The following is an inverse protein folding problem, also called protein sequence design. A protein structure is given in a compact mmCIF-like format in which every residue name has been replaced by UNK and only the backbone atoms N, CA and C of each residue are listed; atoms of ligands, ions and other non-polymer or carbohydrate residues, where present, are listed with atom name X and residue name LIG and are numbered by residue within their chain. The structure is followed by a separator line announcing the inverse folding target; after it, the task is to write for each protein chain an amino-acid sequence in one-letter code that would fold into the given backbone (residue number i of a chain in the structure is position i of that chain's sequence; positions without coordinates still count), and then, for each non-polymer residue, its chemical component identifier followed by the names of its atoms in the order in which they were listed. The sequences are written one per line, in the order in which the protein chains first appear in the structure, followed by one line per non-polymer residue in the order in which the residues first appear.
data_IF_296854599167
#
_entry.id   IF_296854599167
#
_cell.length_a   1.000
_cell.length_b   1.000
_cell.length_c   1.000
_cell.angle_alpha   90.00
_cell.angle_beta   90.00
_cell.angle_gamma   90.00
#
_symmetry.space_group_name_H-M   'P 1'
#
loop_
_entity.id
_entity.type
_entity.pdbx_description
1 polymer ?
#
# COMPACT_ATOMS: atom_id res chain seq x y z
N UNK A 1 -12.18 -35.04 -7.85
CA UNK A 1 -10.76 -34.12 -8.52
C UNK A 1 -11.72 -33.33 -9.51
N UNK A 2 -11.74 -32.15 -9.05
CA UNK A 2 -12.66 -30.90 -9.60
C UNK A 2 -11.88 -30.42 -10.52
N UNK A 3 -12.55 -29.40 -11.81
CA UNK A 3 -12.35 -29.49 -13.07
C UNK A 3 -10.66 -28.60 -13.20
N UNK A 4 -10.92 -27.66 -12.66
CA UNK A 4 -9.08 -26.90 -12.15
C UNK A 4 -8.19 -27.45 -11.73
N UNK A 5 -8.13 -28.37 -10.76
CA UNK A 5 -7.10 -29.65 -10.05
C UNK A 5 -6.83 -31.00 -11.49
N UNK A 6 -7.90 -30.87 -12.69
CA UNK A 6 -7.65 -31.93 -13.50
C UNK A 6 -6.66 -31.20 -15.13
N UNK A 7 -7.17 -29.57 -15.32
CA UNK A 7 -6.46 -28.44 -15.85
C UNK A 7 -4.95 -28.47 -15.46
N UNK A 8 -4.58 -28.44 -14.00
CA UNK A 8 -3.22 -28.28 -14.00
C UNK A 8 -2.63 -29.28 -13.57
N UNK A 9 -3.01 -30.69 -13.05
CA UNK A 9 -2.34 -31.71 -13.26
C UNK A 9 -2.30 -31.87 -14.93
N UNK A 10 -2.94 -31.49 -15.77
CA UNK A 10 -2.77 -31.66 -17.31
C UNK A 10 -1.52 -30.50 -17.83
N UNK A 11 -1.81 -29.04 -16.97
CA UNK A 11 -0.69 -28.78 -17.68
C UNK A 11 0.71 -28.65 -16.94
N UNK A 12 0.86 -29.06 -15.63
CA UNK A 12 2.11 -29.66 -15.08
C UNK A 12 2.99 -31.00 -15.68
N UNK A 13 1.75 -32.50 -16.26
CA UNK A 13 2.16 -32.87 -16.83
C UNK A 13 3.01 -32.73 -18.27
N UNK A 14 2.81 -31.44 -18.72
CA UNK A 14 3.87 -31.19 -19.88
C UNK A 14 5.02 -30.49 -19.52
N UNK A 15 5.39 -30.65 -18.17
CA UNK A 15 6.60 -30.50 -17.82
C UNK A 15 7.57 -31.60 -17.26
N UNK A 16 6.60 -32.70 -17.65
CA UNK A 16 7.81 -34.15 -17.32
C UNK A 16 8.92 -34.40 -17.74
N UNK A 17 8.50 -34.52 -18.85
CA UNK A 17 9.50 -34.90 -19.95
C UNK A 17 11.15 -33.69 -19.43
N UNK A 18 10.89 -32.17 -19.45
CA UNK A 18 12.14 -31.82 -18.96
C UNK A 18 12.32 -31.69 -17.66
N UNK A 19 11.83 -32.24 -16.83
CA UNK A 19 11.68 -32.65 -15.68
C UNK A 19 13.06 -33.88 -15.13
N UNK A 20 12.82 -34.67 -16.53
CA UNK A 20 14.00 -36.21 -16.22
C UNK A 20 14.83 -36.06 -16.63
N UNK A 21 15.04 -34.81 -17.91
CA UNK A 21 16.31 -34.13 -18.61
C UNK A 21 16.78 -33.11 -17.68
N UNK A 22 16.21 -32.42 -16.97
CA UNK A 22 16.91 -32.04 -15.95
C UNK A 22 18.27 -32.13 -14.83
N UNK A 23 17.16 -33.20 -14.58
CA UNK A 23 17.71 -34.12 -13.38
C UNK A 23 19.09 -34.58 -14.09
N UNK A 24 18.85 -35.30 -15.26
CA UNK A 24 20.35 -35.57 -15.87
C UNK A 24 21.27 -34.48 -16.25
N UNK A 25 21.29 -33.82 -16.36
CA UNK A 25 21.76 -32.46 -16.96
C UNK A 25 22.37 -31.93 -15.59
N UNK A 26 21.88 -32.30 -14.58
CA UNK A 26 21.99 -31.49 -12.93
C UNK A 26 23.28 -32.43 -12.78
N UNK A 27 22.94 -33.79 -12.76
CA UNK A 27 23.92 -34.52 -12.08
C UNK A 27 24.63 -34.58 -13.07
N UNK A 28 24.94 -34.40 -14.50
CA UNK A 28 26.37 -34.09 -15.58
C UNK A 28 26.87 -32.98 -14.91
N UNK A 29 25.89 -31.57 -14.46
CA UNK A 29 26.78 -30.44 -14.36
C UNK A 29 27.41 -30.85 -12.74
N UNK A 30 27.03 -31.11 -12.05
CA UNK A 30 28.04 -31.60 -10.73
C UNK A 30 28.77 -31.97 -10.35
N UNK A 31 29.17 -33.51 -11.75
CA UNK A 31 30.08 -34.37 -11.68
C UNK A 31 31.31 -33.86 -12.37
N UNK A 32 31.02 -32.90 -13.47
CA UNK A 32 32.03 -32.12 -14.54
C UNK A 32 33.17 -31.86 -13.49
N UNK A 33 34.96 -32.25 -13.70
CA UNK A 33 35.78 -31.49 -13.21
C UNK A 33 35.99 -30.81 -14.23
N UNK A 34 36.84 -29.80 -14.82
CA UNK A 34 37.35 -29.30 -15.72
C UNK A 34 38.89 -29.09 -15.25
N UNK A 35 39.69 -30.02 -15.50
CA UNK A 35 41.12 -30.40 -15.55
C UNK A 35 41.97 -30.25 -16.91
N UNK A 36 41.29 -30.36 -18.42
CA UNK A 36 41.75 -30.22 -19.40
C UNK A 36 41.04 -29.35 -20.63
N UNK A 37 41.76 -29.38 -21.94
CA UNK A 37 40.58 -28.44 -22.85
C UNK A 37 39.70 -29.79 -22.92
N UNK A 38 39.97 -30.90 -23.21
CA UNK A 38 38.37 -31.42 -23.46
C UNK A 38 37.44 -32.11 -22.69
N UNK A 39 37.66 -31.91 -21.30
CA UNK A 39 36.56 -31.39 -20.44
C UNK A 39 36.43 -30.19 -20.29
N UNK A 40 36.90 -28.78 -20.84
CA UNK A 40 36.27 -27.18 -20.92
C UNK A 40 35.64 -27.54 -21.72
N UNK A 41 35.77 -28.09 -23.28
CA UNK A 41 34.83 -28.04 -24.47
C UNK A 41 33.13 -29.12 -23.75
N UNK A 42 33.25 -29.90 -23.13
CA UNK A 42 32.59 -30.34 -22.63
C UNK A 42 31.35 -29.86 -21.49
N UNK A 43 32.42 -29.24 -21.05
CA UNK A 43 31.37 -28.64 -19.98
C UNK A 43 30.79 -27.31 -20.68
N UNK A 44 31.71 -26.45 -21.63
CA UNK A 44 30.98 -25.54 -22.49
C UNK A 44 29.79 -26.35 -23.10
N UNK A 45 29.60 -27.52 -23.56
CA UNK A 45 28.46 -27.66 -24.18
C UNK A 45 27.39 -28.25 -23.44
N UNK A 46 27.71 -29.00 -22.26
CA UNK A 46 26.58 -29.01 -21.03
C UNK A 46 25.93 -27.65 -20.56
N UNK A 47 27.05 -26.60 -20.59
CA UNK A 47 26.29 -25.79 -19.73
C UNK A 47 25.27 -24.62 -21.05
N UNK A 48 25.67 -24.89 -22.50
CA UNK A 48 25.02 -24.35 -23.47
C UNK A 48 23.98 -25.15 -23.46
N UNK A 49 23.32 -26.68 -23.19
CA UNK A 49 22.37 -27.41 -22.98
C UNK A 49 21.76 -27.23 -22.16
N UNK A 50 22.05 -27.17 -21.12
CA UNK A 50 21.65 -26.32 -19.39
C UNK A 50 20.66 -25.17 -19.92
N UNK A 51 21.13 -24.32 -20.65
CA UNK A 51 21.12 -23.32 -20.85
C UNK A 51 19.44 -22.80 -22.13
N UNK A 52 19.81 -23.75 -22.57
CA UNK A 52 18.40 -24.03 -23.67
C UNK A 52 17.01 -24.86 -23.34
N UNK A 53 17.64 -25.80 -22.34
CA UNK A 53 16.48 -26.66 -21.83
C UNK A 53 15.76 -25.75 -20.43
N UNK A 54 16.43 -24.96 -19.80
CA UNK A 54 15.58 -23.60 -19.11
C UNK A 54 14.88 -22.77 -20.13
N UNK A 55 15.72 -22.14 -21.13
CA UNK A 55 14.49 -21.05 -21.93
C UNK A 55 13.58 -21.89 -22.34
N UNK A 56 13.46 -23.47 -22.74
CA UNK A 56 12.31 -24.34 -23.26
C UNK A 56 11.35 -24.38 -22.16
N UNK A 57 11.96 -24.03 -20.65
CA UNK A 57 10.98 -24.25 -20.34
C UNK A 57 10.03 -23.09 -19.93
N UNK A 58 10.68 -21.95 -19.99
CA UNK A 58 10.22 -20.53 -19.50
C UNK A 58 9.23 -20.12 -20.45
N UNK A 59 9.55 -20.37 -21.41
CA UNK A 59 8.87 -19.94 -23.15
C UNK A 59 7.32 -21.12 -22.85
N UNK A 60 7.67 -22.37 -22.85
CA UNK A 60 6.60 -23.48 -22.40
C UNK A 60 5.68 -22.72 -21.14
N UNK A 61 5.98 -22.51 -20.56
CA UNK A 61 5.75 -21.46 -19.01
C UNK A 61 4.95 -20.29 -19.98
N UNK A 62 5.19 -19.72 -20.53
CA UNK A 62 4.94 -18.23 -20.99
C UNK A 62 3.63 -18.91 -21.87
N UNK A 63 3.38 -19.62 -22.69
CA UNK A 63 2.77 -20.13 -23.65
C UNK A 63 1.67 -21.00 -22.85
N UNK A 64 1.64 -21.56 -21.81
CA UNK A 64 0.19 -22.14 -20.95
C UNK A 64 -0.22 -20.97 -20.22
N UNK A 65 0.37 -19.84 -19.50
CA UNK A 65 0.18 -19.16 -18.71
C UNK A 65 -0.37 -17.94 -19.53
N UNK A 66 0.05 -17.73 -21.00
CA UNK A 66 -0.35 -16.22 -21.83
C UNK A 66 -2.16 -16.42 -21.77
N UNK A 67 -2.56 -17.70 -22.02
CA UNK A 67 -3.75 -17.77 -22.27
C UNK A 67 -4.80 -17.32 -21.24
N UNK A 68 -4.50 -17.70 -19.63
CA UNK A 68 -4.55 -17.80 -18.89
C UNK A 68 -4.50 -15.78 -18.01
N UNK A 69 -3.28 -15.39 -18.33
CA UNK A 69 -3.25 -13.84 -18.26
C UNK A 69 -4.33 -13.28 -18.97
N UNK A 70 -4.61 -13.28 -20.20
CA UNK A 70 -5.19 -12.87 -21.26
C UNK A 70 -6.48 -12.74 -20.29
N UNK A 71 -7.38 -13.97 -20.62
CA UNK A 71 -8.38 -14.00 -19.75
C UNK A 71 -8.74 -13.63 -18.61
N UNK A 72 -8.01 -13.55 -17.55
CA UNK A 72 -8.30 -12.81 -16.30
C UNK A 72 -8.05 -11.62 -16.71
N UNK A 73 -7.31 -10.88 -17.54
CA UNK A 73 -6.89 -9.59 -17.56
C UNK A 73 -8.13 -9.11 -18.46
N UNK A 74 -9.18 -9.86 -19.39
CA UNK A 74 -10.84 -9.46 -19.21
C UNK A 74 -11.08 -9.65 -18.41
N UNK A 75 -11.42 -10.31 -17.63
CA UNK A 75 -12.32 -10.09 -16.25
C UNK A 75 -11.91 -9.28 -15.22
N UNK A 76 -10.39 -8.56 -14.83
CA UNK A 76 -10.43 -7.60 -14.19
C UNK A 76 -11.04 -6.24 -15.10
N UNK A 77 -10.60 -6.16 -16.59
CA UNK A 77 -11.28 -5.02 -17.16
C UNK A 77 -12.51 -4.80 -16.96
N UNK A 78 -13.50 -5.78 -17.19
CA UNK A 78 -14.87 -6.08 -16.79
C UNK A 78 -15.40 -5.67 -15.98
N UNK A 79 -14.32 -6.32 -14.82
CA UNK A 79 -15.17 -5.88 -13.14
C UNK A 79 -15.02 -4.34 -13.14
N UNK A 80 -13.79 -3.84 -13.61
CA UNK A 80 -13.16 -2.35 -13.58
C UNK A 80 -14.04 -2.02 -14.15
N UNK A 81 -14.43 -1.78 -15.55
CA UNK A 81 -15.86 -1.28 -16.22
C UNK A 81 -16.69 -0.93 -15.66
N UNK A 82 -17.23 -2.18 -14.83
CA UNK A 82 -18.88 -1.91 -14.04
C UNK A 82 -18.88 -1.62 -12.53
N UNK A 83 -17.44 -1.49 -12.10
CA UNK A 83 -17.30 -0.57 -10.63
C UNK A 83 -17.18 0.69 -10.97
N UNK A 84 -16.51 1.17 -12.27
CA UNK A 84 -15.87 2.44 -12.12
C UNK A 84 -17.09 3.53 -11.92
N UNK A 85 -18.05 3.58 -12.54
CA UNK A 85 -18.85 4.64 -12.08
C UNK A 85 -19.85 4.46 -11.00
N UNK A 86 -19.59 3.22 -10.35
CA UNK A 86 -19.92 2.85 -8.83
C UNK A 86 -19.20 3.77 -8.06
N UNK A 87 -18.06 3.63 -8.59
CA UNK A 87 -16.59 3.92 -6.98
C UNK A 87 -16.74 6.10 -7.73
N UNK A 88 -16.99 6.16 -8.50
CA UNK A 88 -17.06 7.65 -8.80
C UNK A 88 -18.30 7.93 -8.28
N UNK A 89 -19.60 7.60 -8.20
CA UNK A 89 -20.76 8.07 -7.25
C UNK A 89 -20.49 7.69 -5.99
N UNK A 90 -19.61 6.32 -5.64
CA UNK A 90 -19.68 6.37 -4.20
C UNK A 90 -18.48 7.57 -3.72
N UNK A 91 -17.43 8.18 -4.20
CA UNK A 91 -16.87 9.18 -3.79
C UNK A 91 -17.41 10.64 -4.00
N UNK A 92 -18.44 10.63 -4.51
CA UNK A 92 -18.79 11.75 -4.64
C UNK A 92 -19.69 11.82 -3.26
N UNK A 93 -20.65 10.91 -3.06
CA UNK A 93 -21.75 10.42 -1.83
C UNK A 93 -20.59 10.17 -0.56
N UNK A 94 -19.26 9.83 -0.35
CA UNK A 94 -18.87 10.16 0.74
C UNK A 94 -18.18 11.40 1.18
N UNK A 95 -17.78 12.15 0.01
CA UNK A 95 -17.56 13.64 0.02
C UNK A 95 -18.74 14.71 0.67
N UNK A 96 -19.98 14.28 -0.25
CA UNK A 96 -21.68 14.91 0.54
C UNK A 96 -21.53 14.43 2.00
N UNK A 97 -20.87 12.99 2.28
CA UNK A 97 -21.29 12.54 3.88
C UNK A 97 -20.34 13.40 4.84
N UNK A 98 -19.18 13.48 4.17
CA UNK A 98 -17.93 14.09 4.96
C UNK A 98 -18.44 15.75 5.15
N UNK A 99 -18.67 16.90 4.23
CA UNK A 99 -19.14 18.12 4.16
C UNK A 99 -20.19 18.04 5.58
N UNK A 100 -21.50 17.42 5.18
CA UNK A 100 -22.75 17.18 6.55
C UNK A 100 -22.50 17.02 7.65
N UNK A 101 -21.43 16.24 8.10
CA UNK A 101 -20.84 15.72 9.17
C UNK A 101 -19.82 16.72 9.97
N UNK A 102 -19.19 17.48 8.76
CA UNK A 102 -18.25 18.67 9.23
C UNK A 102 -19.14 19.93 9.94
N UNK A 103 -20.44 19.96 8.55
CA UNK A 103 -21.51 21.05 9.56
C UNK A 103 -21.64 20.37 10.53
N UNK A 104 -22.57 19.44 10.75
CA UNK A 104 -23.12 18.75 12.27
C UNK A 104 -22.63 19.00 13.37
N UNK A 105 -20.63 18.72 13.00
CA UNK A 105 -20.08 19.16 13.82
C UNK A 105 -19.76 20.72 14.03
N UNK A 106 -19.26 20.98 13.14
CA UNK A 106 -19.63 22.93 13.15
C UNK A 106 -20.85 23.42 14.55
N UNK A 107 -22.13 23.04 13.90
CA UNK A 107 -23.33 23.31 14.57
C UNK A 107 -23.50 22.84 16.17
N UNK A 108 -22.76 21.96 16.18
CA UNK A 108 -23.11 21.08 17.90
C UNK A 108 -21.25 22.41 18.64
N UNK A 109 -21.03 22.20 17.92
CA UNK A 109 -19.48 22.87 18.49
C UNK A 109 -20.22 24.91 18.85
N UNK A 110 -20.56 24.94 17.90
CA UNK A 110 -21.57 26.59 18.06
C UNK A 110 -22.32 26.54 19.06
N UNK A 111 -23.34 25.93 19.44
CA UNK A 111 -24.04 25.28 20.33
C UNK A 111 -23.46 25.41 21.72
N UNK A 112 -23.01 24.24 21.84
CA UNK A 112 -21.82 23.97 22.67
C UNK A 112 -21.12 25.43 23.59
N UNK A 113 -20.57 26.60 22.62
CA UNK A 113 -20.24 27.68 22.83
C UNK A 113 -21.29 28.81 23.45
N UNK A 114 -22.35 28.55 22.95
CA UNK A 114 -23.53 29.22 23.43
C UNK A 114 -24.03 28.54 24.32
N UNK A 115 -23.99 27.40 25.17
CA UNK A 115 -24.86 26.92 26.19
C UNK A 115 -23.22 27.42 27.37
N UNK A 116 -21.83 27.41 26.66
CA UNK A 116 -21.01 27.93 27.77
C UNK A 116 -20.72 29.52 28.41
N UNK A 117 -21.35 29.91 27.16
CA UNK A 117 -20.95 31.36 27.26
C UNK A 117 -22.60 32.15 28.09
N UNK A 118 -23.41 31.23 27.99
CA UNK A 118 -24.59 31.71 28.80
C UNK A 118 -24.56 31.10 30.37
N UNK A 119 -24.33 30.06 30.63
CA UNK A 119 -23.77 29.41 31.90
C UNK A 119 -22.69 30.92 32.49
N UNK A 120 -21.45 30.65 31.54
CA UNK A 120 -20.66 32.20 32.49
C UNK A 120 -21.68 33.09 32.83
N UNK A 121 -22.29 33.53 32.23
CA UNK A 121 -22.82 35.09 32.30
C UNK A 121 -24.17 34.45 33.26
N UNK A 122 -24.77 33.63 33.40
CA UNK A 122 -25.82 33.17 34.94
C UNK A 122 -25.28 33.03 35.76
N UNK A 123 -23.81 32.23 35.56
CA UNK A 123 -23.14 31.77 36.94
C UNK A 123 -22.46 33.30 37.78
N UNK A 124 -22.02 34.28 37.06
CA UNK A 124 -21.92 35.52 37.30
C UNK A 124 -22.88 36.08 38.04
N UNK A 125 -23.78 36.71 37.28
CA UNK A 125 -25.31 37.11 38.15
C UNK A 125 -25.78 36.19 39.35
N UNK A 126 -25.53 35.06 39.29
CA UNK A 126 -26.34 34.25 40.77
C UNK A 126 -24.93 34.28 41.89
N UNK A 127 -23.38 34.67 41.05
CA UNK A 127 -22.50 34.89 41.82
C UNK A 127 -23.05 36.79 42.59
N UNK A 128 -23.07 37.47 42.26
CA UNK A 128 -23.33 39.04 42.32
C UNK A 128 -24.61 38.83 43.52
N UNK A 129 -25.95 38.34 43.29
CA UNK A 129 -27.28 38.02 43.88
C UNK A 129 -27.07 37.58 45.23
N UNK A 130 -25.98 36.53 45.13
CA UNK A 130 -25.38 35.33 46.58
C UNK A 130 -25.00 36.40 47.47
N UNK A 131 -24.40 37.34 46.67
CA UNK A 131 -23.07 38.43 47.52
C UNK A 131 -24.54 39.65 48.36
N UNK A 132 -25.15 40.00 47.67
CA UNK A 132 -26.21 40.58 47.86
C UNK A 132 -27.14 40.49 48.82
N UNK A 133 -27.02 38.94 48.89
CA UNK A 133 -28.55 38.27 49.92
C UNK A 133 -29.75 38.36 49.50
N UNK A 134 -29.73 38.24 48.23
CA UNK A 134 -31.07 38.39 47.80
C UNK A 134 -31.60 36.68 47.28
N UNK A 135 -30.23 35.81 46.85
CA UNK A 135 -30.65 34.44 47.02
C UNK A 135 -30.41 33.38 47.61
N UNK A 136 -30.58 32.26 48.30
CA UNK A 136 -29.97 31.44 49.10
C UNK A 136 -28.89 30.66 48.35
N UNK A 137 -27.81 30.25 49.30
CA UNK A 137 -26.97 29.21 48.84
C UNK A 137 -26.75 28.38 47.99
N UNK A 138 -28.02 27.44 49.17
CA UNK A 138 -28.67 26.23 48.53
C UNK A 138 -29.01 26.66 46.94
N UNK A 139 -30.19 27.17 46.85
CA UNK A 139 -30.42 27.60 45.73
C UNK A 139 -29.71 27.91 44.39
N UNK A 140 -28.67 28.50 44.62
CA UNK A 140 -27.42 29.19 43.81
C UNK A 140 -26.24 27.79 43.12
N UNK A 141 -26.24 27.25 44.33
CA UNK A 141 -25.55 25.40 44.37
C UNK A 141 -26.15 24.73 43.61
N UNK A 142 -27.87 24.42 43.55
CA UNK A 142 -28.79 23.70 42.69
C UNK A 142 -28.24 23.99 41.22
N UNK A 143 -29.12 25.79 41.10
CA UNK A 143 -28.80 25.91 39.63
C UNK A 143 -27.39 25.84 39.01
N UNK A 144 -26.24 25.92 39.68
CA UNK A 144 -24.89 26.12 38.96
C UNK A 144 -24.73 24.25 38.95
N UNK A 145 -24.94 23.35 39.36
CA UNK A 145 -25.04 22.13 39.25
C UNK A 145 -25.91 21.73 38.04
N UNK A 146 -27.21 21.96 37.72
CA UNK A 146 -27.59 21.69 36.72
C UNK A 146 -27.51 22.27 35.41
N UNK A 147 -26.66 23.85 35.18
CA UNK A 147 -25.93 24.53 34.01
C UNK A 147 -24.64 23.36 34.02
N UNK A 148 -23.62 23.07 34.53
CA UNK A 148 -22.77 21.98 34.45
C UNK A 148 -23.05 21.01 33.76
N UNK A 149 -24.13 20.12 34.35
CA UNK A 149 -24.86 19.28 33.65
C UNK A 149 -24.86 19.18 32.32
N UNK A 150 -25.60 20.07 31.54
CA UNK A 150 -26.15 21.22 30.44
C UNK A 150 -24.96 20.75 29.69
N UNK A 151 -23.79 21.55 30.19
CA UNK A 151 -22.67 21.62 29.36
C UNK A 151 -21.97 20.51 28.94
N UNK A 152 -21.98 19.81 30.41
CA UNK A 152 -21.04 18.68 29.82
C UNK A 152 -21.54 17.42 29.07
N UNK A 153 -23.02 17.17 29.03
CA UNK A 153 -23.52 16.63 27.86
C UNK A 153 -23.62 17.48 26.43
N UNK A 154 -23.94 18.68 26.50
CA UNK A 154 -23.24 19.49 25.48
C UNK A 154 -21.51 19.38 24.74
N UNK A 155 -20.43 19.04 25.84
CA UNK A 155 -19.24 18.85 25.16
C UNK A 155 -19.12 17.56 24.23
N UNK A 156 -20.05 16.27 25.51
CA UNK A 156 -20.38 14.88 25.13
C UNK A 156 -20.53 14.97 23.60
N UNK A 157 -21.89 15.63 23.26
CA UNK A 157 -22.38 15.39 22.39
C UNK A 157 -21.57 16.19 20.82
N UNK A 158 -20.22 16.82 21.25
CA UNK A 158 -19.11 17.22 20.18
C UNK A 158 -18.13 15.92 19.28
N UNK A 159 -18.26 15.01 20.08
CA UNK A 159 -17.45 13.78 19.95
C UNK A 159 -18.23 13.36 19.19
N UNK A 160 -17.35 13.54 17.53
CA UNK A 160 -17.85 12.69 16.26
C UNK A 160 -17.32 11.60 16.58
N UNK A 161 -18.26 10.21 16.03
CA UNK A 161 -16.89 9.00 16.06
C UNK A 161 -17.17 9.08 14.33
N UNK A 162 -17.58 9.50 13.83
CA UNK A 162 -17.52 8.95 12.34
C UNK A 162 -16.30 9.42 11.60
N UNK A 163 -15.62 10.33 12.13
CA UNK A 163 -14.56 11.01 11.09
C UNK A 163 -13.36 10.87 11.53
N UNK A 164 -12.52 9.87 10.60
CA UNK A 164 -10.93 9.63 10.81
C UNK A 164 -9.69 10.80 10.78
N UNK A 165 -9.00 11.03 11.67
CA UNK A 165 -8.01 11.91 10.80
C UNK A 165 -7.02 10.78 10.55
N UNK A 166 -6.27 10.85 9.28
CA UNK A 166 -5.05 10.45 9.00
C UNK A 166 -3.86 11.07 8.40
N UNK A 167 -2.74 11.10 9.16
CA UNK A 167 -1.87 11.58 8.50
C UNK A 167 -1.46 11.72 6.92
N UNK A 168 -1.14 12.34 6.08
CA UNK A 168 -1.22 12.82 4.69
C UNK A 168 0.13 13.50 4.54
N UNK A 169 0.70 13.58 3.22
CA UNK A 169 1.73 14.36 3.03
C UNK A 169 1.80 14.93 1.29
N UNK A 170 2.03 15.95 1.16
CA UNK A 170 2.20 16.61 -0.27
C UNK A 170 4.10 16.94 -0.33
N UNK A 171 4.79 16.45 -1.27
CA UNK A 171 6.26 16.81 -1.39
C UNK A 171 6.15 17.87 -2.12
N UNK A 172 6.75 19.14 -1.57
CA UNK A 172 6.67 20.37 -1.65
C UNK A 172 8.46 20.34 -2.31
N UNK A 173 9.42 20.01 -1.66
CA UNK A 173 10.86 19.77 -2.18
C UNK A 173 11.59 18.71 -2.03
N UNK A 174 11.62 17.66 -2.96
CA UNK A 174 12.22 16.13 -3.05
C UNK A 174 13.94 16.72 -2.43
N UNK A 175 14.62 17.79 -2.86
CA UNK A 175 16.20 17.87 -2.19
C UNK A 175 16.27 17.86 -0.58
N UNK A 176 15.17 18.21 0.16
CA UNK A 176 15.27 18.36 1.67
C UNK A 176 15.28 17.26 2.21
N UNK A 177 14.13 16.35 1.72
CA UNK A 177 13.90 14.84 2.11
C UNK A 177 15.41 14.33 2.86
N UNK A 178 15.53 14.13 3.96
CA UNK A 178 16.70 13.22 4.60
C UNK A 178 16.28 11.77 3.26
N UNK A 179 18.03 11.72 3.16
CA UNK A 179 18.35 10.35 2.21
C UNK A 179 17.91 8.85 2.75
N UNK A 180 17.29 8.84 4.40
CA UNK A 180 16.81 7.97 4.76
C UNK A 180 15.22 7.55 4.55
N UNK A 181 14.70 8.63 3.82
CA UNK A 181 13.10 8.45 3.27
C UNK A 181 13.16 7.90 1.68
N UNK A 182 14.62 8.47 0.69
CA UNK A 182 14.63 8.39 -0.31
C UNK A 182 14.97 7.26 -1.02
N UNK A 183 14.27 6.57 -1.87
CA UNK A 183 14.70 5.69 -2.83
C UNK A 183 15.54 5.67 -4.41
N UNK A 184 16.50 4.90 -4.29
CA UNK A 184 17.22 5.02 -5.39
C UNK A 184 16.48 4.34 -6.87
N UNK A 185 16.53 5.25 -7.62
CA UNK A 185 16.38 4.81 -8.80
C UNK A 185 17.46 3.90 -9.93
N UNK A 186 17.41 2.97 -9.85
CA UNK A 186 18.15 1.98 -10.28
C UNK A 186 18.18 1.65 -11.36
N UNK A 187 16.85 1.78 -12.29
CA UNK A 187 16.75 1.88 -13.98
C UNK A 187 17.57 2.95 -14.56
N UNK A 188 17.23 4.27 -13.66
CA UNK A 188 18.10 5.45 -14.69
C UNK A 188 19.47 5.13 -14.64
N UNK A 189 19.70 4.38 -13.07
CA UNK A 189 21.57 4.23 -13.15
C UNK A 189 21.63 3.36 -13.72
N UNK A 190 21.63 2.13 -14.51
CA UNK A 190 21.57 1.06 -15.63
C UNK A 190 21.51 1.59 -16.76
N UNK A 191 20.72 2.81 -16.96
CA UNK A 191 20.66 3.18 -18.45
C UNK A 191 21.70 3.95 -18.53
N UNK A 192 22.27 5.12 -18.03
CA UNK A 192 23.01 5.83 -17.54
C UNK A 192 24.94 4.89 -17.55
N UNK A 193 24.58 3.95 -16.58
CA UNK A 193 25.83 2.94 -17.19
C UNK A 193 26.32 2.08 -18.48
N UNK A 194 24.84 1.61 -19.41
CA UNK A 194 24.55 1.23 -20.36
C UNK A 194 25.31 2.20 -21.09
N UNK A 195 24.88 3.54 -21.20
CA UNK A 195 25.20 4.94 -22.16
C UNK A 195 26.51 5.07 -22.23
N UNK A 196 27.32 4.55 -21.11
CA UNK A 196 28.87 5.13 -21.50
C UNK A 196 29.02 5.37 -19.97
N UNK A 197 28.68 5.87 -19.14
CA UNK A 197 28.74 6.53 -17.41
C UNK A 197 29.33 5.46 -17.10
N UNK A 198 30.90 5.82 -16.55
CA UNK A 198 31.70 5.01 -15.76
C UNK A 198 31.77 5.45 -14.52
N UNK A 199 31.35 6.69 -14.25
CA UNK A 199 31.59 7.61 -13.20
C UNK A 199 30.64 8.11 -12.56
N UNK A 200 29.57 7.74 -12.12
CA UNK A 200 28.52 8.37 -11.01
C UNK A 200 29.07 8.30 -9.69
N UNK A 201 28.72 9.87 -8.62
CA UNK A 201 29.10 10.41 -7.84
C UNK A 201 28.11 9.10 -6.83
N UNK A 202 29.22 8.84 -5.95
CA UNK A 202 28.40 7.71 -5.04
C UNK A 202 27.78 6.32 -5.36
N UNK A 203 28.43 6.10 -6.81
CA UNK A 203 28.68 4.82 -6.72
C UNK A 203 29.99 3.96 -7.38
N UNK A 204 30.08 3.11 -7.19
CA UNK A 204 31.44 2.18 -7.62
C UNK A 204 31.29 0.97 -9.42
N UNK A 205 31.41 1.77 -9.84
CA UNK A 205 31.09 0.71 -11.16
C UNK A 205 32.53 -0.20 -11.02
N UNK A 206 31.95 -1.27 -11.50
CA UNK A 206 32.67 -2.38 -11.91
C UNK A 206 32.76 -3.15 -13.06
N UNK A 207 33.81 -3.89 -13.43
CA UNK A 207 33.38 -5.05 -14.51
C UNK A 207 33.44 -6.06 -13.65
N UNK A 208 32.31 -7.35 -13.68
CA UNK A 208 32.78 -8.44 -13.04
C UNK A 208 32.81 -9.53 -14.33
N UNK A 209 33.60 -10.62 -14.77
CA UNK A 209 33.48 -11.22 -15.63
C UNK A 209 32.53 -12.44 -15.41
N UNK A 210 31.22 -12.64 -16.19
CA UNK A 210 30.56 -13.63 -16.15
C UNK A 210 30.18 -14.42 -16.98
N UNK A 211 30.73 -15.88 -17.48
CA UNK A 211 29.91 -16.76 -18.39
C UNK A 211 28.78 -16.59 -18.83
N UNK A 212 28.29 -15.61 -19.73
CA UNK A 212 27.13 -15.76 -20.68
C UNK A 212 27.28 -17.00 -21.50
N UNK A 213 26.49 -18.02 -21.57
CA UNK A 213 25.56 -18.54 -22.41
C UNK A 213 24.93 -18.68 -23.60
N UNK A 214 25.17 -18.22 -24.88
CA UNK A 214 24.47 -18.17 -25.83
C UNK A 214 23.68 -18.91 -26.12
#
# INVERSE_FOLDING_TARGET
MNALESMTLTAMAKFNDAKEQIAKLTSNCQRIVINSNESLETAKNLAKTAKKVETLIEDKRKEITAPILAEKKKIDDFAKSITNDLNKAMNGLRSQILSYEKKLQEEREAEARRIEEERKRIEEELKAKALEGKIDESDTAQVLVELKEQEHQAQISTKSSSIRLTWTYDVIDESVIPREYLTIDERKIKDAITAGKREITGLKIYQKESLVLK
#
